data_IF_082720378764
#
_entry.id   IF_082720378764
#
_cell.length_a   1.000
_cell.length_b   1.000
_cell.length_c   1.000
_cell.angle_alpha   90.00
_cell.angle_beta   90.00
_cell.angle_gamma   90.00
#
_symmetry.space_group_name_H-M   'P 1'
#
loop_
_entity.id
_entity.type
_entity.pdbx_description
1 polymer ?
#
# COMPACT_ATOMS: atom_id res chain seq x y z
N UNK A 1 12.23 6.79 -6.68
CA UNK A 1 11.53 6.76 -6.85
C UNK A 1 10.90 5.63 -7.27
N UNK A 2 10.29 4.97 -6.52
CA UNK A 2 9.76 3.95 -7.27
C UNK A 2 8.77 3.49 -6.62
N UNK A 3 7.84 4.62 -5.80
CA UNK A 3 6.77 4.32 -4.81
C UNK A 3 5.50 4.68 -5.65
N UNK A 4 4.56 3.75 -5.16
CA UNK A 4 3.29 4.16 -5.79
C UNK A 4 2.16 4.40 -4.22
N UNK A 5 1.29 5.05 -4.37
CA UNK A 5 0.26 5.39 -3.08
C UNK A 5 -0.73 4.24 -3.08
N UNK A 6 -1.75 4.42 -1.98
CA UNK A 6 -3.01 3.37 -1.84
C UNK A 6 -3.28 3.74 -3.28
N UNK A 7 -3.71 4.47 -3.96
CA UNK A 7 -4.55 4.55 -5.00
C UNK A 7 -4.08 3.40 -6.16
N UNK A 8 -2.73 3.78 -6.51
CA UNK A 8 -2.22 3.45 -7.69
C UNK A 8 -2.15 1.57 -7.27
N UNK A 9 -1.45 1.53 -6.01
CA UNK A 9 -1.92 0.01 -5.14
C UNK A 9 -2.75 -1.00 -5.59
N UNK A 10 -3.77 0.02 -5.00
CA UNK A 10 -5.66 -0.57 -5.31
C UNK A 10 -5.17 -1.12 -6.56
N UNK A 11 -5.30 0.19 -7.66
CA UNK A 11 -5.31 -0.19 -8.84
C UNK A 11 -4.51 -1.10 -9.79
N UNK A 12 -3.50 -1.52 -8.93
CA UNK A 12 -2.63 -2.53 -9.49
C UNK A 12 -2.67 -3.83 -8.89
N UNK A 13 -3.19 -4.23 -7.91
CA UNK A 13 -3.44 -5.06 -7.26
C UNK A 13 -5.24 -5.59 -7.46
N UNK A 14 -6.18 -4.81 -7.82
CA UNK A 14 -7.45 -5.20 -8.19
C UNK A 14 -8.26 -5.01 -7.23
N UNK A 15 -8.05 -4.35 -5.69
CA UNK A 15 -8.36 -4.13 -4.88
C UNK A 15 -8.87 -3.00 -4.57
N UNK A 16 -9.67 -2.31 -3.96
CA UNK A 16 -10.00 -0.72 -2.84
C UNK A 16 -9.23 -0.70 -2.75
N UNK A 17 -9.01 1.04 -2.10
CA UNK A 17 -7.75 2.17 -1.81
C UNK A 17 -8.15 1.52 -0.25
N UNK A 18 -9.73 1.82 0.48
CA UNK A 18 -9.72 1.35 1.75
C UNK A 18 -9.13 -0.53 2.19
N UNK A 19 -8.83 -1.04 1.56
CA UNK A 19 -8.26 -2.21 1.78
C UNK A 19 -6.33 -1.87 1.61
N UNK A 20 -6.47 -1.34 0.92
CA UNK A 20 -5.01 -1.01 1.00
C UNK A 20 -4.58 -0.33 1.91
N UNK A 21 -5.17 0.69 2.43
CA UNK A 21 -4.77 1.46 3.61
C UNK A 21 -4.90 0.76 4.74
N UNK A 22 -5.85 -0.62 4.42
CA UNK A 22 -6.13 -1.27 5.85
C UNK A 22 -4.77 -2.23 5.91
N UNK A 23 -4.13 -3.10 5.09
CA UNK A 23 -3.14 -3.34 4.61
C UNK A 23 -1.56 -2.49 5.32
N UNK A 24 -1.40 -1.53 5.10
CA UNK A 24 -0.82 -0.61 5.55
C UNK A 24 -0.87 -0.57 6.91
N UNK A 25 -1.68 0.24 7.46
CA UNK A 25 -2.15 0.17 8.98
C UNK A 25 -1.89 -1.06 9.31
N UNK A 26 -2.48 -2.16 9.02
CA UNK A 26 -1.77 -3.59 9.67
C UNK A 26 -0.37 -3.72 9.51
N UNK A 27 0.42 -3.27 8.98
CA UNK A 27 1.74 -3.82 8.53
C UNK A 27 1.88 -5.01 8.03
N UNK A 28 0.99 -5.10 7.00
CA UNK A 28 0.84 -6.39 5.94
C UNK A 28 1.91 -6.18 5.10
N UNK A 29 1.73 -5.03 4.38
CA UNK A 29 2.37 -4.74 3.27
C UNK A 29 4.22 -4.06 4.10
N UNK A 30 4.88 -5.00 3.19
CA UNK A 30 6.63 -5.05 3.05
C UNK A 30 6.88 -3.71 3.06
N UNK A 31 7.91 -2.74 3.47
CA UNK A 31 8.32 -1.67 3.21
C UNK A 31 7.49 -0.91 2.99
N UNK A 32 6.16 -0.83 3.10
CA UNK A 32 5.62 0.73 2.93
C UNK A 32 5.23 1.21 4.51
N UNK A 33 5.65 2.76 3.97
CA UNK A 33 5.96 3.47 5.09
C UNK A 33 5.43 4.80 4.77
N UNK A 34 4.89 5.39 5.68
CA UNK A 34 4.13 7.04 5.95
C UNK A 34 5.07 7.73 6.51
N UNK A 35 5.04 9.55 5.93
CA UNK A 35 6.01 10.17 6.18
C UNK A 35 5.25 10.35 7.99
N UNK A 36 4.19 10.94 8.02
CA UNK A 36 3.52 11.00 9.35
C UNK A 36 1.99 10.13 9.27
N UNK A 37 1.37 10.91 10.31
CA UNK A 37 0.21 10.26 10.45
C UNK A 37 -0.89 11.09 9.40
N UNK A 38 -1.59 10.79 9.07
CA UNK A 38 -2.66 11.43 8.01
C UNK A 38 -1.69 11.27 6.22
N UNK A 39 -0.25 11.25 6.32
CA UNK A 39 0.07 11.29 5.10
C UNK A 39 -0.01 10.22 3.91
N UNK A 40 -0.14 10.00 2.77
CA UNK A 40 -0.25 9.52 1.66
C UNK A 40 0.56 7.93 1.94
N UNK A 41 0.36 6.79 1.60
CA UNK A 41 1.62 5.89 2.10
C UNK A 41 2.16 5.41 1.05
N UNK A 42 3.77 5.45 1.17
CA UNK A 42 4.57 4.89 0.54
C UNK A 42 4.64 4.05 0.18
N UNK A 43 4.22 3.13 -1.02
CA UNK A 43 4.55 1.27 -1.07
C UNK A 43 5.52 1.25 -2.26
N UNK A 44 6.54 0.62 -2.45
CA UNK A 44 7.60 -0.28 -3.25
C UNK A 44 6.50 -0.68 -4.46
N UNK A 45 7.20 -0.09 -5.27
CA UNK A 45 6.39 -0.68 -6.66
C UNK A 45 6.47 -2.11 -6.93
N UNK A 46 7.52 -2.88 -6.60
CA UNK A 46 7.45 -3.85 -6.45
C UNK A 46 7.23 -5.01 -5.53
N UNK A 47 5.87 -3.91 -4.37
CA UNK A 47 5.39 -4.84 -3.43
C UNK A 47 4.27 -6.25 -3.98
N UNK A 48 4.14 -6.54 -3.39
CA UNK A 48 2.94 -7.35 -3.30
C UNK A 48 1.46 -7.73 -2.41
N UNK A 49 0.39 -8.12 -2.79
CA UNK A 49 -0.42 -7.84 -1.82
C UNK A 49 -0.48 -8.54 -1.00
N UNK A 50 -0.80 -8.78 0.49
CA UNK A 50 -0.30 -9.66 0.83
C UNK A 50 -1.40 -10.68 1.53
N UNK A 51 -2.67 -10.22 0.91
CA UNK A 51 -3.35 -11.94 0.71
C UNK A 51 -3.46 -12.21 -0.68
N UNK A 52 -2.55 -11.77 -1.50
CA UNK A 52 -2.99 -12.70 -2.68
C UNK A 52 -2.08 -14.04 -2.87
N UNK A 53 -2.21 -14.63 -1.57
CA UNK A 53 -2.03 -15.98 -2.64
C UNK A 53 -2.29 -15.92 -3.48
#
# INVERSE_FOLDING_TARGET
>A
MADMGTKEAAEKWGVTQAQVQKWCRAGKIPNATQDKKGSPWHIPKDAVPPSGK
#
